data_IF_376502414378
#
_entry.id   IF_376502414378
#
_cell.length_a   1.000
_cell.length_b   1.000
_cell.length_c   1.000
_cell.angle_alpha   90.00
_cell.angle_beta   90.00
_cell.angle_gamma   90.00
#
_symmetry.space_group_name_H-M   'P 1'
#
loop_
_entity.id
_entity.type
_entity.pdbx_description
1 polymer ?
#
# COMPACT_ATOMS: atom_id res chain seq x y z
N UNK A 1 5.85 -7.22 -13.23
CA UNK A 1 6.45 -6.37 -12.32
C UNK A 1 6.40 -7.44 -11.21
N UNK A 2 7.40 -7.64 -10.43
CA UNK A 2 7.80 -8.39 -9.41
C UNK A 2 7.34 -8.09 -8.06
N UNK A 3 6.84 -8.20 -6.93
CA UNK A 3 6.47 -8.44 -5.97
C UNK A 3 6.86 -9.57 -4.53
N UNK A 4 6.66 -9.13 -3.41
CA UNK A 4 7.07 -9.99 -2.45
C UNK A 4 6.34 -10.05 -1.27
N UNK A 5 6.21 -10.91 -0.60
CA UNK A 5 5.58 -11.36 0.73
C UNK A 5 6.35 -10.82 1.87
N UNK A 6 5.74 -9.31 2.44
CA UNK A 6 6.61 -9.17 3.29
C UNK A 6 5.76 -9.31 4.83
N UNK A 7 4.57 -9.67 4.51
CA UNK A 7 4.03 -9.70 5.95
C UNK A 7 3.16 -10.55 5.47
N UNK A 8 3.27 -12.35 6.40
CA UNK A 8 2.31 -13.58 5.50
C UNK A 8 1.13 -13.28 5.61
N UNK A 9 0.45 -13.74 4.86
CA UNK A 9 -0.79 -13.67 4.04
C UNK A 9 -1.73 -14.60 4.27
N UNK A 10 -2.53 -15.18 4.82
CA UNK A 10 -3.13 -16.31 5.41
C UNK A 10 -4.51 -16.27 5.11
N UNK A 11 -5.44 -16.52 3.76
CA UNK A 11 -6.67 -16.01 3.70
C UNK A 11 -7.32 -15.85 2.56
N UNK A 12 -8.37 -15.42 2.62
CA UNK A 12 -9.15 -15.88 0.81
C UNK A 12 -8.62 -14.87 0.38
N UNK A 13 -8.50 -14.79 -1.04
CA UNK A 13 -8.17 -14.06 -2.08
C UNK A 13 -9.19 -14.45 -3.30
N UNK A 14 -8.89 -13.30 -4.36
CA UNK A 14 -10.27 -13.66 -5.38
C UNK A 14 -10.01 -15.39 -5.80
N UNK A 15 -9.10 -15.61 -6.32
CA UNK A 15 -9.27 -16.94 -6.81
C UNK A 15 -8.87 -18.19 -5.95
N UNK A 16 -9.38 -18.46 -4.59
CA UNK A 16 -9.28 -18.86 -3.47
C UNK A 16 -8.88 -18.63 -2.17
N UNK A 17 -8.63 -19.96 -1.60
CA UNK A 17 -7.16 -19.41 -0.26
C UNK A 17 -6.15 -19.22 -0.43
N UNK A 18 -5.32 -18.71 0.24
CA UNK A 18 -3.88 -18.52 0.08
C UNK A 18 -3.65 -18.48 1.27
N UNK A 19 -1.97 -18.89 1.65
CA UNK A 19 -0.81 -19.33 2.32
C UNK A 19 0.35 -18.98 2.21
N UNK A 20 0.73 -17.67 2.26
CA UNK A 20 1.87 -17.51 1.33
C UNK A 20 2.81 -16.79 2.50
N UNK A 21 4.14 -16.80 2.64
CA UNK A 21 4.95 -16.67 3.86
C UNK A 21 5.50 -15.54 2.92
N UNK A 22 6.11 -14.68 4.16
CA UNK A 22 7.13 -13.97 3.94
C UNK A 22 8.37 -14.50 3.42
N UNK A 23 8.66 -13.48 2.33
CA UNK A 23 10.15 -13.96 1.28
C UNK A 23 9.11 -14.24 -0.02
N UNK A 24 8.18 -14.96 0.12
CA UNK A 24 7.71 -15.44 -0.95
C UNK A 24 7.62 -14.61 -2.68
N UNK A 25 7.79 -14.81 -3.50
CA UNK A 25 8.21 -13.92 -4.60
C UNK A 25 7.09 -14.04 -5.23
N UNK A 26 6.15 -13.15 -6.26
CA UNK A 26 5.02 -13.24 -6.26
C UNK A 26 4.30 -12.10 -7.54
N UNK A 27 4.35 -12.14 -8.46
CA UNK A 27 3.97 -11.23 -9.73
C UNK A 27 2.88 -10.25 -9.91
N UNK A 28 2.95 -8.96 -10.65
CA UNK A 28 1.97 -8.42 -10.71
C UNK A 28 1.46 -7.84 -12.65
N UNK A 29 0.45 -8.05 -12.57
CA UNK A 29 0.35 -7.69 -13.76
C UNK A 29 -1.21 -6.81 -13.78
N UNK A 30 -1.25 -5.72 -14.88
CA UNK A 30 -2.56 -5.24 -14.67
C UNK A 30 -3.09 -4.99 -13.48
N UNK A 31 -2.35 -4.51 -12.46
CA UNK A 31 -2.65 -3.88 -10.97
C UNK A 31 -3.55 -5.30 -10.23
N UNK A 32 -2.95 -6.36 -10.47
CA UNK A 32 -3.58 -7.53 -9.61
C UNK A 32 -2.33 -8.53 -9.42
N UNK A 33 -2.65 -9.07 -8.41
CA UNK A 33 -1.12 -9.80 -7.60
C UNK A 33 -1.31 -12.05 -7.94
N UNK A 34 -0.65 -12.12 -8.51
CA UNK A 34 -0.82 -13.36 -8.76
C UNK A 34 0.21 -14.25 -8.21
N UNK A 35 -0.48 -15.67 -7.52
CA UNK A 35 0.83 -16.34 -7.17
C UNK A 35 1.27 -17.50 -8.04
N UNK A 36 2.52 -18.16 -7.67
CA UNK A 36 3.25 -18.71 -8.83
C UNK A 36 2.60 -19.62 -9.70
N UNK A 37 0.88 -20.47 -9.19
CA UNK A 37 0.03 -21.29 -9.50
C UNK A 37 -0.40 -20.20 -10.99
N UNK A 38 -0.32 -19.26 -10.88
CA UNK A 38 -1.31 -18.03 -11.50
C UNK A 38 -2.68 -18.06 -10.94
N UNK A 39 -3.10 -18.19 -9.75
CA UNK A 39 -4.32 -17.58 -9.05
C UNK A 39 -4.52 -15.95 -9.08
N UNK A 40 -5.20 -15.25 -8.97
CA UNK A 40 -5.02 -13.89 -8.29
C UNK A 40 -5.20 -13.60 -7.11
N UNK A 41 -4.25 -12.97 -6.26
CA UNK A 41 -4.57 -13.33 -4.70
C UNK A 41 -5.67 -11.95 -4.68
N UNK A 42 -5.27 -10.71 -4.79
CA UNK A 42 -5.91 -9.23 -4.86
C UNK A 42 -5.33 -8.66 -5.53
N UNK A 43 -6.38 -7.29 -5.56
CA UNK A 43 -5.58 -5.77 -6.21
C UNK A 43 -4.22 -5.93 -5.95
N UNK A 44 -3.51 -4.96 -6.27
CA UNK A 44 -1.81 -4.30 -5.66
C UNK A 44 -2.46 -2.96 -4.75
N UNK A 45 -3.26 -2.38 -4.54
CA UNK A 45 -3.68 -0.62 -4.75
C UNK A 45 -5.20 -1.43 -2.98
N UNK A 46 -5.36 -2.54 -3.35
CA UNK A 46 -6.20 -3.54 -2.23
C UNK A 46 -5.40 -2.92 -0.53
N UNK A 47 -6.39 -3.14 0.00
CA UNK A 47 -5.65 -3.15 1.68
C UNK A 47 -5.44 -4.67 1.84
N UNK A 48 -5.39 -5.34 1.36
CA UNK A 48 -4.29 -6.74 1.56
C UNK A 48 -2.95 -6.76 0.41
N UNK A 49 -3.37 -5.87 -0.12
CA UNK A 49 -1.77 -5.76 -1.28
C UNK A 49 -1.40 -4.83 -0.70
N UNK A 50 -1.65 -3.49 -0.02
CA UNK A 50 -0.75 -3.10 0.43
C UNK A 50 -0.40 -3.28 2.01
N UNK A 51 -1.07 -4.22 2.57
CA UNK A 51 -0.76 -4.54 3.94
C UNK A 51 0.56 -5.51 4.00
N UNK A 52 0.39 -6.49 3.08
CA UNK A 52 1.06 -7.59 3.24
C UNK A 52 2.15 -7.85 2.02
N UNK A 53 2.16 -7.14 1.04
CA UNK A 53 2.73 -7.09 0.00
C UNK A 53 3.42 -5.77 -0.66
N UNK A 54 4.79 -6.23 -1.41
CA UNK A 54 5.39 -4.67 -1.89
C UNK A 54 6.12 -4.93 -3.01
N UNK A 55 6.25 -4.32 -4.20
CA UNK A 55 7.49 -4.28 -4.87
C UNK A 55 8.51 -4.75 -4.67
N UNK A 56 9.09 -6.11 -4.87
CA UNK A 56 10.71 -6.83 -4.57
C UNK A 56 11.52 -5.46 -5.13
N UNK A 57 11.40 -4.03 -5.12
CA UNK A 57 12.93 -3.49 -5.68
C UNK A 57 12.81 -2.30 -3.88
N UNK A 58 14.17 -1.52 -4.14
CA UNK A 58 14.21 -0.64 -2.67
C UNK A 58 13.35 0.46 -3.18
N UNK A 59 12.93 1.48 -4.31
CA UNK A 59 11.70 1.76 -4.54
C UNK A 59 10.60 1.50 -3.49
N UNK A 60 10.13 0.00 -3.88
CA UNK A 60 9.23 -0.41 -3.15
C UNK A 60 8.90 -0.82 -1.33
N UNK A 61 10.15 -1.03 -1.23
CA UNK A 61 10.08 -0.76 0.22
C UNK A 61 9.88 0.42 0.80
N UNK A 62 10.89 1.52 -0.18
CA UNK A 62 10.83 3.25 0.70
C UNK A 62 9.25 3.66 0.81
N UNK A 63 8.64 3.29 -0.73
CA UNK A 63 7.29 3.24 -0.72
C UNK A 63 6.10 2.55 0.39
N UNK A 64 6.60 1.41 0.68
CA UNK A 64 5.62 0.93 1.97
C UNK A 64 5.98 1.59 2.97
N UNK A 65 7.30 1.97 3.83
CA UNK A 65 7.77 2.53 4.35
C UNK A 65 7.28 3.94 4.70
N UNK A 66 7.05 4.55 3.91
CA UNK A 66 6.31 6.25 3.77
C UNK A 66 4.60 5.51 3.70
N UNK A 67 4.02 5.10 3.29
CA UNK A 67 2.77 4.26 3.52
C UNK A 67 2.58 4.21 4.66
N UNK A 68 2.90 3.11 5.64
CA UNK A 68 3.18 2.92 7.03
C UNK A 68 3.08 3.75 7.87
N UNK A 69 4.27 4.82 8.04
CA UNK A 69 4.49 6.41 8.69
C UNK A 69 3.27 7.11 8.45
N UNK A 70 2.80 7.27 7.32
CA UNK A 70 1.58 8.35 6.78
C UNK A 70 0.17 7.99 7.35
N UNK A 71 0.02 6.43 7.24
CA UNK A 71 -0.95 6.09 8.01
C UNK A 71 -1.10 6.29 9.24
N UNK A 72 -0.23 5.96 10.19
CA UNK A 72 0.43 6.28 11.48
C UNK A 72 -0.34 7.78 11.82
N UNK A 73 0.66 8.78 11.23
CA UNK A 73 0.24 10.09 11.33
C UNK A 73 -1.52 10.55 10.96
N UNK A 74 -1.58 9.98 9.55
CA UNK A 74 -3.01 10.53 9.91
C UNK A 74 -3.79 9.66 11.05
N UNK A 75 -3.89 8.55 11.18
CA UNK A 75 -4.73 7.85 12.59
C UNK A 75 -5.00 8.65 13.91
N UNK A 76 -3.44 9.68 14.03
CA UNK A 76 -3.72 9.85 14.87
C UNK A 76 -4.07 11.39 15.05
N UNK A 77 -3.34 12.27 13.60
CA UNK A 77 -3.76 13.58 13.77
C UNK A 77 -5.50 14.07 12.54
N UNK A 78 -5.59 12.65 11.99
CA UNK A 78 -6.64 12.87 11.23
C UNK A 78 -6.38 13.36 9.84
N UNK A 79 -7.45 13.46 9.12
CA UNK A 79 -7.02 13.70 7.23
C UNK A 79 -6.84 15.30 7.51
N UNK A 80 -8.08 16.36 8.45
CA UNK A 80 -8.03 17.35 8.36
C UNK A 80 -8.68 17.86 6.74
N UNK A 81 -8.05 18.81 6.30
CA UNK A 81 -8.40 19.27 4.46
C UNK A 81 -7.31 18.57 3.60
N UNK A 82 -6.60 17.66 4.08
CA UNK A 82 -6.05 16.68 3.07
C UNK A 82 -6.87 16.19 2.57
N UNK A 83 -6.76 15.96 0.98
CA UNK A 83 -7.60 15.01 0.12
C UNK A 83 -9.02 15.69 -0.05
N UNK A 84 -9.64 16.95 0.96
CA UNK A 84 -10.53 17.51 0.55
C UNK A 84 -10.84 17.53 -0.69
N UNK A 85 -10.47 18.10 -1.88
CA UNK A 85 -10.86 17.61 -3.22
C UNK A 85 -11.35 16.31 -3.58
N UNK A 86 -10.68 15.49 -2.87
CA UNK A 86 -11.34 13.67 -2.97
C UNK A 86 -12.43 13.41 -2.70
N UNK A 87 -13.09 14.30 -1.58
CA UNK A 87 -14.10 13.77 -0.53
C UNK A 87 -15.04 13.83 -1.37
N UNK A 88 -15.81 12.47 -1.11
CA UNK A 88 -17.47 12.66 -1.76
C UNK A 88 -18.11 12.39 -0.72
N UNK A 89 -19.23 13.07 -0.93
CA UNK A 89 -20.61 13.14 0.00
C UNK A 89 -21.01 11.55 0.93
N UNK A 90 -20.64 11.69 2.01
CA UNK A 90 -20.74 10.60 2.65
C UNK A 90 -19.99 9.37 3.18
N UNK A 91 -18.58 9.96 2.54
CA UNK A 91 -17.31 9.27 2.49
C UNK A 91 -16.73 9.88 3.93
N UNK A 92 -16.79 9.61 4.85
CA UNK A 92 -16.01 9.58 6.63
C UNK A 92 -14.45 8.91 6.33
N UNK A 93 -14.42 8.93 7.85
CA UNK A 93 -13.03 8.57 8.09
C UNK A 93 -12.90 6.80 7.46
N UNK A 94 -11.30 7.35 6.86
CA UNK A 94 -10.78 6.30 6.15
C UNK A 94 -10.51 6.52 4.87
N UNK A 95 -10.97 7.15 3.70
CA UNK A 95 -11.19 7.74 2.61
C UNK A 95 -9.52 7.89 2.14
N UNK A 96 -8.85 8.81 3.14
CA UNK A 96 -7.67 8.75 3.11
C UNK A 96 -6.97 7.88 2.60
N UNK A 97 -7.03 6.76 3.34
CA UNK A 97 -6.54 5.43 3.39
C UNK A 97 -6.31 5.10 1.94
N UNK A 98 -7.37 4.92 1.02
CA UNK A 98 -7.22 4.84 -0.12
C UNK A 98 -6.54 5.83 -1.35
N UNK A 99 -6.90 6.99 -0.92
CA UNK A 99 -5.95 7.92 -1.69
C UNK A 99 -4.12 8.04 -1.33
N UNK A 100 -3.98 7.32 -0.31
CA UNK A 100 -2.81 7.08 -0.08
C UNK A 100 -2.10 6.02 -0.79
N UNK A 101 -2.83 4.63 -0.69
CA UNK A 101 -2.75 3.82 -1.28
C UNK A 101 -2.23 3.78 -3.11
N UNK A 102 -3.30 4.84 -3.14
CA UNK A 102 -3.36 4.69 -4.69
C UNK A 102 -2.48 6.26 -5.28
N UNK A 103 -1.83 6.78 -4.78
CA UNK A 103 -0.55 8.07 -4.93
C UNK A 103 0.01 7.47 -5.61
N UNK A 104 0.72 8.52 -6.52
CA UNK A 104 2.53 7.70 -6.86
C UNK A 104 3.29 8.39 -5.94
N UNK A 105 4.07 7.66 -6.47
CA UNK A 105 5.29 7.92 -5.45
C UNK A 105 6.03 9.13 -5.74
N UNK A 106 5.70 10.15 -6.27
CA UNK A 106 6.13 11.33 -6.36
C UNK A 106 5.47 11.98 -5.55
N UNK A 107 3.87 12.39 -5.18
CA UNK A 107 2.66 12.53 -4.07
C UNK A 107 3.44 11.99 -3.10
N UNK A 108 3.50 10.89 -2.72
CA UNK A 108 3.89 10.35 -1.11
C UNK A 108 5.09 10.91 -0.35
N UNK A 109 6.08 11.23 -1.85
CA UNK A 109 6.95 12.21 -0.98
C UNK A 109 7.18 13.54 -0.66
N UNK A 110 6.14 13.63 -1.30
CA UNK A 110 5.74 15.41 -1.23
C UNK A 110 4.83 15.27 -0.02
N UNK A 111 3.78 14.43 -0.01
CA UNK A 111 3.31 14.51 1.52
C UNK A 111 4.03 14.20 2.67
N UNK A 112 4.59 13.41 2.71
CA UNK A 112 5.50 12.69 3.95
C UNK A 112 6.73 13.82 3.71
N UNK A 113 6.84 14.68 2.87
CA UNK A 113 7.96 16.17 3.17
C UNK A 113 7.07 16.97 4.24
N UNK A 114 5.90 17.12 3.87
CA UNK A 114 5.15 18.28 4.43
C UNK A 114 4.92 17.83 5.58
N UNK A 115 4.64 16.23 6.06
CA UNK A 115 4.42 16.12 7.63
C UNK A 115 5.45 15.14 8.72
N UNK A 116 6.38 15.19 7.72
CA UNK A 116 7.69 14.87 8.54
C UNK A 116 8.97 15.68 8.34
N UNK A 117 9.11 16.73 7.57
CA UNK A 117 10.20 17.25 7.33
C UNK A 117 11.04 17.43 6.65
N UNK A 118 11.05 16.07 5.93
CA UNK A 118 12.14 16.41 4.71
C UNK A 118 12.64 15.06 4.31
N UNK A 119 13.87 14.47 5.32
CA UNK A 119 14.51 13.00 5.29
C UNK A 119 13.75 11.56 5.39
N UNK A 120 13.91 11.09 4.32
CA UNK A 120 13.59 9.84 4.92
C UNK A 120 14.66 9.29 5.24
N UNK A 121 13.86 7.94 6.72
CA UNK A 121 14.94 7.37 7.28
C UNK A 121 16.10 6.33 6.77
N UNK A 122 15.48 5.98 5.32
CA UNK A 122 15.77 4.83 4.90
C UNK A 122 16.95 4.43 3.93
N UNK A 123 17.68 5.86 4.11
CA UNK A 123 18.93 6.25 2.95
C UNK A 123 19.70 6.66 3.84
#
# INVERSE_FOLDING_TARGET
MEYIVYKRFHGNGIDGEFNLRYGTVISENEGFLFAADGRRICAATSENGWTHFRQNTPEGAMRQEMLERLYRWYEKNGCGEDFMDDKWPGQENGYWKNRLRTASTERLKKIYQEKFGGKLCMQ
#
